data_IF_119748131386
#
_entry.id   IF_119748131386
#
_cell.length_a   1.000
_cell.length_b   1.000
_cell.length_c   1.000
_cell.angle_alpha   90.00
_cell.angle_beta   90.00
_cell.angle_gamma   90.00
#
_symmetry.space_group_name_H-M   'P 1'
#
loop_
_entity.id
_entity.type
_entity.pdbx_description
1 polymer ?
#
# COMPACT_ATOMS: atom_id res chain seq x y z
N UNK A 1 15.16 10.09 -25.80
CA UNK A 1 13.75 9.45 -25.39
C UNK A 1 14.05 8.76 -24.36
N UNK A 2 13.26 9.24 -22.94
CA UNK A 2 12.93 9.04 -21.54
C UNK A 2 12.10 7.73 -21.69
N UNK A 3 12.16 6.80 -21.77
CA UNK A 3 11.07 5.87 -21.49
C UNK A 3 10.74 6.10 -19.99
N UNK A 4 9.10 5.90 -19.89
CA UNK A 4 8.49 5.80 -18.65
C UNK A 4 8.64 4.46 -17.66
N UNK A 5 8.87 4.25 -16.83
CA UNK A 5 8.78 3.04 -16.26
C UNK A 5 7.17 2.62 -16.07
N UNK A 6 6.41 1.66 -15.66
CA UNK A 6 5.58 1.31 -16.42
C UNK A 6 4.62 0.72 -14.35
N UNK A 7 3.37 1.03 -14.68
CA UNK A 7 3.40 1.32 -13.33
C UNK A 7 2.93 -0.25 -12.79
N UNK A 8 3.30 -0.93 -11.27
CA UNK A 8 2.91 -1.86 -11.28
C UNK A 8 1.07 -2.28 -10.64
N UNK A 9 0.66 -3.12 -11.14
CA UNK A 9 -1.25 -2.94 -11.09
C UNK A 9 -1.43 -4.63 -10.92
N UNK A 10 -2.34 -4.26 -9.67
CA UNK A 10 -2.51 -6.35 -9.03
C UNK A 10 -4.18 -5.66 -8.79
N UNK A 11 -4.82 -6.53 -8.39
CA UNK A 11 -6.29 -6.72 -8.23
C UNK A 11 -6.88 -8.24 -7.23
N UNK A 12 -7.77 -7.59 -6.78
CA UNK A 12 -8.77 -8.75 -5.90
C UNK A 12 -9.28 -8.47 -5.77
N UNK A 13 -10.38 -9.99 -5.79
CA UNK A 13 -12.35 -9.72 -5.15
C UNK A 13 -11.99 -10.06 -4.42
N UNK A 14 -12.87 -9.72 -2.99
CA UNK A 14 -13.14 -10.09 -1.64
C UNK A 14 -14.72 -10.11 -1.56
N UNK A 15 -15.10 -11.01 -0.47
CA UNK A 15 -16.11 -10.82 -0.41
C UNK A 15 -17.17 -9.84 1.29
N UNK A 16 -16.57 -8.80 0.89
CA UNK A 16 -17.21 -7.81 1.60
C UNK A 16 -17.66 -6.87 1.01
N UNK A 17 -18.55 -5.58 1.27
CA UNK A 17 -18.69 -4.63 0.05
C UNK A 17 -17.79 -3.73 0.51
N UNK A 18 -17.74 -2.26 -0.63
CA UNK A 18 -17.01 -1.73 -0.61
C UNK A 18 -16.19 -1.20 0.75
N UNK A 19 -17.76 -0.74 1.66
CA UNK A 19 -17.48 -0.06 2.62
C UNK A 19 -17.02 -0.70 4.28
N UNK A 20 -16.72 -1.70 3.73
CA UNK A 20 -15.96 -2.92 4.71
C UNK A 20 -14.74 -3.10 3.92
N UNK A 21 -14.28 -3.21 2.78
CA UNK A 21 -13.48 -3.56 2.15
C UNK A 21 -12.43 -2.53 2.44
N UNK A 22 -12.95 -1.28 2.45
CA UNK A 22 -12.13 0.26 2.64
C UNK A 22 -11.56 0.41 4.07
N UNK A 23 -12.51 0.19 4.73
CA UNK A 23 -11.98 -0.37 6.60
C UNK A 23 -11.09 -1.28 6.90
N UNK A 24 -10.97 -2.32 6.56
CA UNK A 24 -9.99 -3.41 6.53
C UNK A 24 -8.93 -3.25 6.00
N UNK A 25 -9.19 -2.38 4.89
CA UNK A 25 -7.87 -1.68 4.15
C UNK A 25 -7.09 -0.55 4.60
N UNK A 26 -7.56 -0.21 5.56
CA UNK A 26 -7.22 1.15 6.01
C UNK A 26 -7.11 1.36 7.93
N UNK A 27 -8.14 1.41 8.30
CA UNK A 27 -8.47 1.07 9.73
C UNK A 27 -7.81 -0.07 10.26
N UNK A 28 -7.79 -1.23 9.83
CA UNK A 28 -7.46 -2.12 10.19
C UNK A 28 -6.22 -3.25 9.08
N UNK A 29 -5.46 -2.39 9.24
CA UNK A 29 -4.11 -2.74 7.72
C UNK A 29 -2.88 -3.73 8.81
N UNK A 30 -3.24 -3.13 10.12
CA UNK A 30 -2.20 -4.30 11.07
C UNK A 30 -2.72 -5.85 11.14
N UNK A 31 -3.73 -6.19 10.87
CA UNK A 31 -4.32 -7.32 10.64
C UNK A 31 -3.95 -8.19 9.49
N UNK A 32 -3.98 -7.51 8.57
CA UNK A 32 -3.04 -7.93 7.90
C UNK A 32 -1.94 -7.68 6.66
N UNK A 33 -1.29 -6.97 6.99
CA UNK A 33 0.09 -6.37 6.27
C UNK A 33 1.06 -7.03 6.99
N UNK A 34 1.89 -7.86 5.85
CA UNK A 34 3.07 -8.66 6.34
C UNK A 34 3.92 -8.26 7.39
N UNK A 35 4.13 -9.11 8.54
CA UNK A 35 5.09 -9.10 9.37
C UNK A 35 6.39 -8.79 8.82
N UNK A 36 6.92 -9.38 7.75
CA UNK A 36 8.33 -8.99 7.38
C UNK A 36 8.83 -7.82 6.80
N UNK A 37 7.42 -7.05 6.12
CA UNK A 37 7.24 -5.76 5.41
C UNK A 37 7.37 -5.01 6.08
N UNK A 38 8.44 -4.25 6.80
CA UNK A 38 8.84 -2.95 7.32
C UNK A 38 10.23 -3.02 6.72
N UNK A 39 10.52 -1.14 7.23
CA UNK A 39 11.94 -0.84 7.49
C UNK A 39 12.13 -0.81 8.94
N UNK A 40 13.37 -0.06 9.49
CA UNK A 40 13.62 -1.12 10.77
C UNK A 40 14.24 -1.64 11.15
N UNK A 41 14.68 -1.63 12.80
CA UNK A 41 15.33 -2.47 13.57
C UNK A 41 14.27 -3.93 14.23
N UNK A 42 13.18 -3.47 14.49
CA UNK A 42 12.21 -4.77 15.73
C UNK A 42 10.85 -4.84 14.72
N UNK A 43 10.23 -5.24 14.67
CA UNK A 43 8.98 -6.45 14.59
C UNK A 43 7.87 -5.33 14.44
N UNK A 44 7.21 -5.21 13.81
CA UNK A 44 5.77 -4.27 13.33
C UNK A 44 4.93 -4.60 14.76
N UNK A 45 4.55 -3.39 15.48
CA UNK A 45 3.39 -3.28 16.47
C UNK A 45 2.09 -3.19 15.94
N UNK A 46 2.07 -1.59 14.70
CA UNK A 46 0.58 -1.62 14.40
C UNK A 46 1.15 -0.58 13.45
N UNK A 47 0.35 -0.78 11.97
CA UNK A 47 0.76 0.03 10.46
C UNK A 47 -0.67 1.10 10.91
N UNK A 48 -0.35 2.05 10.30
CA UNK A 48 -1.49 3.20 10.48
C UNK A 48 -1.84 3.76 9.19
N UNK A 49 -2.37 4.04 9.33
CA UNK A 49 -3.05 5.21 8.18
C UNK A 49 -3.97 6.07 8.62
N UNK A 50 -3.61 7.09 8.96
CA UNK A 50 -4.28 8.46 9.23
C UNK A 50 -5.39 8.82 8.14
N UNK A 51 -6.93 8.86 8.85
CA UNK A 51 -8.26 8.47 7.71
C UNK A 51 -8.31 10.58 7.49
N UNK A 52 -7.57 10.55 6.85
CA UNK A 52 -8.01 12.39 6.09
C UNK A 52 -6.31 12.30 4.89
N UNK A 53 -7.09 12.88 4.09
CA UNK A 53 -5.92 14.28 2.93
C UNK A 53 -4.71 14.70 3.98
N UNK A 54 -3.45 14.18 3.56
CA UNK A 54 -2.65 14.61 5.03
C UNK A 54 -2.34 14.15 5.66
N UNK A 55 -2.60 13.08 5.90
CA UNK A 55 -2.45 12.02 6.74
C UNK A 55 -1.35 11.22 6.49
N UNK A 56 -0.62 10.73 7.83
CA UNK A 56 0.76 9.69 7.52
C UNK A 56 -0.02 8.20 7.34
N UNK A 57 0.76 7.77 6.76
CA UNK A 57 1.22 6.51 6.70
C UNK A 57 2.58 5.90 7.46
N UNK A 58 2.27 4.78 8.03
CA UNK A 58 3.39 4.53 9.19
C UNK A 58 3.51 3.53 9.83
N UNK A 59 4.17 3.05 10.61
CA UNK A 59 4.41 1.66 11.19
C UNK A 59 5.08 2.09 12.64
N UNK A 60 4.68 1.72 13.36
CA UNK A 60 4.49 1.65 14.74
C UNK A 60 5.69 0.27 15.39
N UNK A 61 6.72 0.34 15.71
CA UNK A 61 7.36 -1.41 16.07
C UNK A 61 7.02 -1.51 17.49
N UNK A 62 7.67 -2.39 17.88
CA UNK A 62 7.19 -3.07 19.14
C UNK A 62 7.96 -2.30 20.07
N UNK A 63 9.36 -1.74 19.80
CA UNK A 63 10.18 -0.60 20.76
C UNK A 63 9.81 0.27 21.02
N UNK A 64 8.43 0.53 20.53
CA UNK A 64 7.93 2.35 20.67
C UNK A 64 8.54 3.12 19.23
N UNK A 65 9.17 2.44 18.41
CA UNK A 65 9.91 3.65 17.50
C UNK A 65 8.54 3.80 16.52
N UNK A 66 8.87 4.40 15.16
CA UNK A 66 8.14 4.75 14.14
C UNK A 66 8.76 4.90 12.84
N UNK A 67 8.68 4.13 11.81
CA UNK A 67 9.07 4.35 10.40
C UNK A 67 8.04 4.63 9.41
N UNK A 68 8.42 5.48 8.42
CA UNK A 68 6.97 6.64 7.56
C UNK A 68 7.33 5.42 6.27
N UNK A 69 6.24 5.59 5.73
CA UNK A 69 6.10 5.28 4.72
C UNK A 69 6.09 6.06 3.25
N UNK A 70 4.68 6.88 3.68
CA UNK A 70 4.25 7.83 2.85
C UNK A 70 3.13 8.76 3.55
N UNK A 71 2.39 9.37 2.68
CA UNK A 71 1.00 10.22 3.12
C UNK A 71 0.09 10.34 2.21
N UNK A 72 -1.18 10.34 3.08
CA UNK A 72 -2.63 10.11 2.57
C UNK A 72 -2.51 11.63 1.43
N UNK A 73 -2.36 11.26 -0.09
CA UNK A 73 -3.02 12.11 -0.95
C UNK A 73 -4.63 11.76 -1.19
N UNK A 74 -5.19 11.03 -0.96
CA UNK A 74 -6.74 11.16 -1.29
C UNK A 74 -7.32 10.42 -0.49
N UNK A 75 -8.33 10.37 0.21
CA UNK A 75 -9.07 10.31 1.38
C UNK A 75 -10.59 9.94 0.78
N UNK A 76 -11.24 8.60 -0.08
CA UNK A 76 -12.43 9.04 -0.85
C UNK A 76 -13.32 7.95 0.11
N UNK A 77 -13.54 7.74 0.71
CA UNK A 77 -14.02 6.27 1.13
C UNK A 77 -15.58 6.69 0.52
N UNK A 78 -16.12 5.56 -0.11
CA UNK A 78 -15.53 3.90 0.33
C UNK A 78 -14.89 3.55 -0.79
N UNK A 79 -14.88 4.14 -1.85
CA UNK A 79 -14.32 3.94 -3.20
C UNK A 79 -12.73 4.09 -3.48
N UNK A 80 -12.18 5.04 -2.72
CA UNK A 80 -10.39 5.13 -3.32
C UNK A 80 -9.65 5.93 -2.07
N UNK A 81 -8.40 4.88 -1.98
CA UNK A 81 -7.59 5.89 -0.94
C UNK A 81 -6.04 5.90 -2.34
N UNK A 82 -5.75 6.99 -2.48
CA UNK A 82 -4.01 7.02 -2.60
C UNK A 82 -3.46 7.50 -1.49
N UNK A 83 -2.38 7.06 -1.38
CA UNK A 83 -1.26 7.37 -0.87
C UNK A 83 0.39 7.37 -1.30
N UNK A 84 1.47 7.92 -0.77
CA UNK A 84 2.62 8.05 -1.51
C UNK A 84 3.37 6.71 -1.05
N UNK A 85 4.49 6.36 -1.35
CA UNK A 85 4.94 5.55 -1.13
C UNK A 85 6.07 6.40 -1.23
N UNK A 86 7.58 6.41 -0.38
CA UNK A 86 8.69 7.03 -0.09
C UNK A 86 10.13 6.84 0.53
N UNK A 87 9.62 5.57 0.60
CA UNK A 87 11.13 4.36 0.80
C UNK A 87 11.71 4.15 -0.09
N UNK A 88 12.91 4.35 -0.36
CA UNK A 88 13.91 4.40 -1.36
C UNK A 88 14.58 2.84 -1.76
N UNK A 89 15.34 2.51 -2.72
CA UNK A 89 16.15 1.05 -2.79
C UNK A 89 16.73 1.02 -1.90
N UNK A 90 17.52 1.72 -1.00
CA UNK A 90 17.51 1.29 0.30
C UNK A 90 17.64 1.02 1.34
N UNK A 91 15.49 1.00 1.19
CA UNK A 91 15.11 0.82 2.05
C UNK A 91 15.05 1.77 3.48
N UNK A 92 15.07 2.73 3.44
CA UNK A 92 15.12 4.27 4.26
C UNK A 92 13.72 5.37 3.52
N UNK A 93 13.26 5.54 4.59
CA UNK A 93 12.29 6.99 4.14
C UNK A 93 12.99 7.89 3.59
N UNK A 94 12.61 8.57 2.32
CA UNK A 94 13.04 9.83 1.66
C UNK A 94 11.78 10.92 1.13
N UNK A 95 12.00 11.76 2.13
CA UNK A 95 11.41 13.31 1.90
C UNK A 95 10.97 13.63 0.80
N UNK A 96 11.91 13.64 -0.15
CA UNK A 96 11.93 13.94 -1.29
C UNK A 96 11.57 13.43 -2.71
N UNK A 97 11.17 11.52 -2.13
CA UNK A 97 10.88 10.32 -3.08
C UNK A 97 9.71 10.45 -3.01
N UNK A 98 9.01 11.34 -3.76
CA UNK A 98 7.78 10.05 -3.90
C UNK A 98 6.89 9.70 -4.96
N UNK A 99 6.87 8.09 -4.99
CA UNK A 99 5.65 7.39 -5.69
C UNK A 99 4.71 6.81 -5.30
N UNK A 100 3.46 6.61 -5.76
CA UNK A 100 1.96 6.91 -5.75
C UNK A 100 1.27 5.36 -5.43
N UNK A 101 0.60 5.34 -4.72
CA UNK A 101 -0.05 4.12 -4.24
C UNK A 101 -1.52 4.27 -4.48
N UNK A 102 -2.12 4.41 -5.46
CA UNK A 102 -3.53 4.64 -5.65
C UNK A 102 -4.34 3.23 -5.50
N UNK A 103 -5.61 3.04 -4.87
CA UNK A 103 -6.20 1.88 -4.27
C UNK A 103 -7.62 2.36 -4.86
N UNK A 104 -8.53 1.22 -5.50
CA UNK A 104 -10.08 1.28 -5.91
C UNK A 104 -10.83 0.39 -5.18
N UNK A 105 -11.89 0.73 -4.85
CA UNK A 105 -12.87 -0.46 -4.32
C UNK A 105 -13.79 0.13 -4.89
N UNK A 106 -14.35 -1.28 -5.83
CA UNK A 106 -15.33 -1.21 -6.94
C UNK A 106 -16.26 -2.03 -6.49
N UNK A 107 -17.37 -2.03 -6.64
CA UNK A 107 -18.67 -2.51 -6.42
C UNK A 107 -18.54 -4.16 -7.63
N UNK A 108 -18.10 -5.36 -7.05
CA UNK A 108 -18.10 -6.60 -7.97
C UNK A 108 -19.15 -7.12 -7.94
N UNK A 109 -20.37 -7.40 -7.25
CA UNK A 109 -21.37 -8.25 -7.22
C UNK A 109 -21.77 -7.86 -5.86
N UNK A 110 -23.18 -8.34 -5.50
CA UNK A 110 -23.96 -8.10 -4.02
C UNK A 110 -22.96 -8.73 -3.16
N UNK A 111 -22.84 -7.53 -1.94
CA UNK A 111 -21.68 -8.11 -0.99
C UNK A 111 -20.54 -8.18 -1.61
N UNK A 112 -19.94 -7.92 -2.59
CA UNK A 112 -18.26 -8.43 -3.23
C UNK A 112 -17.97 -7.07 -3.59
N UNK A 113 -16.34 -6.77 -3.63
CA UNK A 113 -15.57 -5.98 -3.88
C UNK A 113 -14.27 -6.07 -4.82
N UNK A 114 -14.32 -5.38 -5.77
CA UNK A 114 -12.93 -5.20 -6.56
C UNK A 114 -12.43 -4.28 -6.35
N UNK A 115 -10.69 -5.02 -5.70
CA UNK A 115 -9.71 -3.84 -5.41
C UNK A 115 -8.85 -3.84 -6.09
N UNK A 116 -8.24 -2.84 -6.80
CA UNK A 116 -7.37 -2.86 -7.85
C UNK A 116 -6.32 -1.21 -7.12
N UNK A 117 -5.25 -2.16 -7.21
CA UNK A 117 -3.80 -1.31 -6.70
C UNK A 117 -3.07 -1.42 -8.00
N UNK A 118 -2.67 0.35 -8.08
CA UNK A 118 -1.70 0.91 -8.82
C UNK A 118 -0.41 0.97 -8.13
N UNK A 119 0.76 1.14 -8.26
CA UNK A 119 1.77 1.65 -8.17
C UNK A 119 2.54 2.40 -8.99
N UNK A 120 3.11 3.55 -9.34
CA UNK A 120 3.55 4.38 -10.41
C UNK A 120 4.12 5.54 -9.96
N UNK A 121 4.52 6.43 -10.78
CA UNK A 121 5.54 7.20 -10.47
C UNK A 121 6.92 6.72 -10.04
N UNK A 122 7.36 5.52 -10.31
CA UNK A 122 8.25 4.96 -10.67
C UNK A 122 9.65 5.21 -10.99
N UNK A 123 9.28 6.23 -12.05
CA UNK A 123 10.89 6.89 -12.25
C UNK A 123 11.26 7.56 -11.24
N UNK A 124 10.54 8.23 -10.19
CA UNK A 124 10.91 9.02 -9.20
C UNK A 124 11.90 8.36 -8.47
N UNK A 125 12.49 6.64 -8.57
CA UNK A 125 13.51 5.99 -8.35
C UNK A 125 14.85 6.63 -8.62
N UNK A 126 14.88 7.03 -10.12
CA UNK A 126 15.75 7.29 -11.22
C UNK A 126 16.57 6.41 -11.48
N UNK A 127 17.58 5.80 -11.36
CA UNK A 127 18.51 4.69 -11.81
C UNK A 127 17.86 3.79 -11.73
N UNK A 128 17.41 3.41 -10.22
CA UNK A 128 16.76 1.84 -9.71
C UNK A 128 15.74 2.11 -10.15
N UNK A 129 15.07 2.81 -11.07
CA UNK A 129 13.41 2.71 -11.38
C UNK A 129 13.25 1.25 -11.76
N UNK A 130 14.11 0.65 -12.73
CA UNK A 130 13.40 -0.37 -13.21
C UNK A 130 13.68 -1.71 -12.71
N UNK A 131 14.44 -1.34 -11.48
CA UNK A 131 14.99 -2.77 -10.42
C UNK A 131 14.08 -2.42 -9.40
N UNK A 132 13.22 -1.16 -8.55
CA UNK A 132 12.51 -1.14 -7.96
C UNK A 132 11.23 -1.90 -8.60
N UNK A 133 10.37 -1.59 -9.99
CA UNK A 133 9.17 -1.99 -10.46
C UNK A 133 9.53 -3.56 -10.37
N UNK A 134 10.88 -4.04 -10.84
CA UNK A 134 10.65 -5.68 -10.84
C UNK A 134 10.21 -6.14 -9.25
N UNK A 135 10.82 -5.73 -7.99
CA UNK A 135 10.43 -5.89 -6.92
C UNK A 135 8.86 -5.57 -6.58
N UNK A 136 8.53 -5.07 -7.01
CA UNK A 136 7.03 -4.77 -6.38
C UNK A 136 6.22 -5.33 -7.31
N UNK A 137 6.89 -5.65 -8.43
CA UNK A 137 5.89 -6.90 -9.45
C UNK A 137 6.57 -8.39 -8.97
N UNK A 138 7.08 -8.53 -7.85
CA UNK A 138 7.27 -10.04 -7.47
C UNK A 138 6.61 -10.66 -6.74
N UNK A 139 6.31 -12.14 -6.39
CA UNK A 139 5.31 -12.50 -5.89
C UNK A 139 5.06 -12.07 -4.41
N UNK A 140 5.82 -11.52 -3.70
CA UNK A 140 6.03 -11.56 -1.95
C UNK A 140 6.14 -10.35 -2.24
N UNK A 141 5.65 -9.54 -2.82
CA UNK A 141 5.42 -8.13 -2.96
C UNK A 141 3.67 -7.19 -3.08
N UNK A 142 3.86 -6.42 -4.25
CA UNK A 142 1.48 -6.19 -4.15
C UNK A 142 0.67 -7.55 -4.27
N UNK A 143 1.17 -8.60 -5.19
CA UNK A 143 0.28 -9.58 -4.94
C UNK A 143 0.52 -10.29 -3.78
N UNK A 144 1.27 -10.50 -3.21
CA UNK A 144 1.21 -11.42 -1.97
C UNK A 144 0.63 -10.46 -1.07
N UNK A 145 0.92 -9.19 -0.96
CA UNK A 145 0.12 -8.21 0.17
C UNK A 145 -1.20 -8.42 -0.05
N UNK A 146 -1.79 -8.15 -1.31
CA UNK A 146 -3.21 -7.98 -1.55
C UNK A 146 -4.02 -9.59 -1.55
N UNK A 147 -3.26 -10.93 -1.46
CA UNK A 147 -3.68 -12.19 -0.44
C UNK A 147 -3.48 -12.02 0.56
N UNK A 148 -2.84 -11.62 1.03
CA UNK A 148 -2.83 -11.57 2.65
C UNK A 148 -4.23 -10.33 2.63
N UNK A 149 -4.34 -9.26 2.41
CA UNK A 149 -5.46 -8.25 2.73
C UNK A 149 -6.66 -9.54 2.47
N UNK A 150 -6.54 -10.20 1.49
CA UNK A 150 -7.70 -10.94 1.16
C UNK A 150 -8.21 -11.94 1.70
N UNK A 151 -7.04 -12.53 2.07
CA UNK A 151 -7.43 -13.90 3.11
C UNK A 151 -8.34 -13.09 4.59
N UNK A 152 -8.04 -12.24 5.15
CA UNK A 152 -8.87 -11.52 6.41
C UNK A 152 -9.77 -11.08 5.58
N UNK A 153 -9.95 -10.73 5.00
CA UNK A 153 -11.29 -9.72 4.49
C UNK A 153 -12.35 -11.06 3.97
N UNK A 154 -12.13 -12.28 3.46
CA UNK A 154 -12.93 -13.17 3.38
C UNK A 154 -12.97 -14.53 4.47
N UNK A 155 -12.37 -13.98 5.41
CA UNK A 155 -12.72 -14.98 6.77
C UNK A 155 -13.73 -14.65 7.29
#
# INVERSE_FOLDING_TARGET
>A
MTETTDAVRREVVVDVPPARAFELFTANMTSWWPAGHHIGTTPIDRVVVEPRTGGRWYTIHQDGSETYTGFVLVWEPPGRLTVTWQIGADWTFHEDLVTTVDVRFEEAGEGRTLVRLEHRDLDAFGPDAAKMRDTFDGPDAWGGILLAYAAVANA
#
